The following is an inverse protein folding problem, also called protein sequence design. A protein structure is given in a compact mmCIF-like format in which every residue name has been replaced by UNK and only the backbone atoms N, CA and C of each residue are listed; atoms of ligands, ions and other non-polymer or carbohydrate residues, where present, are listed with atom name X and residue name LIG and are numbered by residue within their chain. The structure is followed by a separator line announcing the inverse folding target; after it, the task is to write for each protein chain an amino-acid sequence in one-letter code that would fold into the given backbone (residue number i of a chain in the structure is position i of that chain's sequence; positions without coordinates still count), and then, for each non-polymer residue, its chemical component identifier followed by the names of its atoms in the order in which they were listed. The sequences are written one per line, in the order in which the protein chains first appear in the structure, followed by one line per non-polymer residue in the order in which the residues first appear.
data_IF_640261452970
#
_entry.id   IF_640261452970
#
_cell.length_a   1.000
_cell.length_b   1.000
_cell.length_c   1.000
_cell.angle_alpha   90.00
_cell.angle_beta   90.00
_cell.angle_gamma   90.00
#
_symmetry.space_group_name_H-M   'P 1'
#
loop_
_entity.id
_entity.type
_entity.pdbx_description
1 polymer ?
#
# COMPACT_ATOMS: atom_id res chain seq x y z
N UNK A 1 -1.91 -14.50 -25.19
CA UNK A 1 -1.60 -12.98 -24.26
C UNK A 1 -0.82 -12.76 -25.64
N UNK A 2 -1.27 -11.96 -26.69
CA UNK A 2 -0.98 -11.23 -27.86
C UNK A 2 0.55 -10.69 -27.81
N UNK A 3 1.37 -11.68 -29.09
CA UNK A 3 2.76 -11.29 -29.14
C UNK A 3 2.65 -9.81 -29.57
N UNK A 4 1.92 -9.13 -29.95
CA UNK A 4 2.81 -7.45 -30.15
C UNK A 4 2.34 -6.60 -29.15
N UNK A 5 1.77 -7.12 -27.79
CA UNK A 5 1.82 -6.48 -26.43
C UNK A 5 3.32 -6.38 -25.71
N UNK A 6 4.08 -7.63 -26.37
CA UNK A 6 5.46 -7.74 -26.31
C UNK A 6 6.92 -7.22 -26.97
N UNK A 7 6.13 -6.38 -27.71
CA UNK A 7 7.28 -5.64 -29.06
C UNK A 7 7.84 -4.97 -28.73
N UNK A 8 8.92 -4.17 -28.17
CA UNK A 8 9.94 -3.49 -27.61
C UNK A 8 10.53 -2.78 -28.33
N UNK A 9 10.14 -1.01 -28.05
CA UNK A 9 11.13 -0.07 -28.73
C UNK A 9 12.27 -0.61 -28.73
N UNK A 10 13.05 0.15 -28.95
CA UNK A 10 14.98 0.20 -28.63
C UNK A 10 15.19 0.81 -27.31
N UNK A 11 14.56 2.10 -26.98
CA UNK A 11 14.99 2.66 -25.43
C UNK A 11 14.71 1.16 -24.35
N UNK A 12 12.93 0.47 -24.26
CA UNK A 12 12.78 -0.10 -23.88
C UNK A 12 13.38 -1.75 -24.33
N UNK A 13 14.20 -2.31 -25.06
CA UNK A 13 15.32 -3.22 -25.31
C UNK A 13 16.43 -2.74 -24.32
N UNK A 14 17.20 -1.55 -24.43
CA UNK A 14 18.36 -1.20 -23.63
C UNK A 14 17.77 -1.13 -22.24
N UNK A 15 16.80 -1.07 -21.94
CA UNK A 15 16.18 -0.80 -20.45
C UNK A 15 16.20 -2.31 -19.72
N UNK A 16 15.89 -3.11 -20.42
CA UNK A 16 16.10 -4.59 -19.98
C UNK A 16 17.33 -5.22 -20.07
N UNK A 17 18.20 -4.77 -21.06
CA UNK A 17 19.61 -5.44 -21.10
C UNK A 17 20.43 -5.10 -19.64
N UNK A 18 20.27 -3.95 -19.01
CA UNK A 18 21.02 -3.86 -17.90
C UNK A 18 20.16 -4.30 -16.57
N UNK A 19 19.16 -4.87 -16.64
CA UNK A 19 18.89 -5.31 -15.38
C UNK A 19 18.15 -7.14 -15.55
N UNK A 20 18.77 -7.96 -14.48
CA UNK A 20 18.74 -9.08 -14.62
C UNK A 20 16.82 -9.60 -14.17
N UNK A 21 16.50 -9.23 -13.46
CA UNK A 21 15.22 -8.87 -12.88
C UNK A 21 14.00 -8.20 -13.77
N UNK A 22 14.38 -7.90 -15.04
CA UNK A 22 13.50 -7.32 -16.13
C UNK A 22 13.65 -8.53 -17.21
N UNK A 23 14.34 -9.07 -17.50
CA UNK A 23 15.20 -10.11 -18.14
C UNK A 23 14.72 -11.26 -18.38
N UNK A 24 14.19 -11.68 -16.45
CA UNK A 24 13.59 -12.86 -16.25
C UNK A 24 12.02 -12.58 -16.22
N UNK A 25 11.58 -11.31 -16.10
CA UNK A 25 10.07 -11.07 -16.87
C UNK A 25 9.62 -11.12 -17.96
N UNK A 26 10.73 -10.60 -19.07
CA UNK A 26 10.27 -10.27 -20.72
C UNK A 26 10.55 -11.96 -20.66
N UNK A 27 11.56 -12.92 -20.47
CA UNK A 27 11.40 -14.04 -20.96
C UNK A 27 10.00 -15.05 -20.34
N UNK A 28 9.82 -14.69 -19.40
CA UNK A 28 8.71 -15.36 -18.73
C UNK A 28 7.16 -15.07 -19.47
N UNK A 29 7.23 -13.64 -19.48
CA UNK A 29 5.80 -12.83 -20.61
C UNK A 29 6.04 -13.95 -21.91
N UNK A 30 7.09 -13.90 -22.58
CA UNK A 30 7.61 -14.17 -24.35
C UNK A 30 6.69 -15.77 -23.78
N UNK A 31 7.24 -16.61 -22.90
CA UNK A 31 6.87 -17.82 -22.30
C UNK A 31 5.38 -18.05 -22.78
N UNK A 32 4.23 -16.91 -22.09
CA UNK A 32 3.53 -17.00 -21.65
C UNK A 32 2.04 -16.63 -23.11
N UNK A 33 3.29 -15.46 -23.74
CA UNK A 33 2.62 -15.05 -25.36
C UNK A 33 2.78 -16.47 -26.52
N UNK A 34 3.84 -17.73 -26.22
CA UNK A 34 4.45 -18.99 -27.06
C UNK A 34 3.33 -20.17 -26.83
N UNK A 35 2.93 -20.13 -25.77
CA UNK A 35 2.22 -20.74 -24.86
C UNK A 35 0.61 -21.21 -25.66
N UNK A 36 0.55 -22.40 -25.99
CA UNK A 36 -0.56 -22.77 -26.61
C UNK A 36 -1.44 -22.75 -25.10
N UNK A 37 -3.08 -21.62 -25.23
CA UNK A 37 -3.94 -22.12 -24.22
C UNK A 37 -4.52 -23.48 -24.18
N UNK A 38 -4.42 -23.42 -22.59
CA UNK A 38 -5.18 -24.56 -21.79
C UNK A 38 -6.87 -24.88 -21.99
N UNK A 39 -7.46 -26.01 -22.06
CA UNK A 39 -8.77 -25.85 -21.91
C UNK A 39 -9.14 -25.60 -20.68
N UNK A 40 -8.73 -24.90 -19.87
CA UNK A 40 -9.56 -24.27 -18.69
C UNK A 40 -10.60 -23.20 -19.30
N UNK A 41 -11.69 -22.92 -18.56
CA UNK A 41 -12.31 -21.68 -18.41
C UNK A 41 -12.16 -20.42 -18.20
N UNK A 42 -10.86 -20.72 -18.11
CA UNK A 42 -10.22 -18.67 -16.82
C UNK A 42 -9.92 -18.74 -17.95
N UNK A 43 -9.19 -17.47 -18.57
CA UNK A 43 -8.19 -16.40 -19.31
C UNK A 43 -7.85 -15.43 -18.24
N UNK A 44 -6.65 -15.10 -18.25
CA UNK A 44 -5.99 -13.93 -17.61
C UNK A 44 -5.85 -13.61 -18.75
N UNK A 45 -5.57 -11.72 -19.21
CA UNK A 45 -5.10 -11.43 -20.37
C UNK A 45 -4.11 -10.04 -19.96
N UNK A 46 -2.89 -9.70 -20.55
CA UNK A 46 -2.46 -8.91 -19.73
C UNK A 46 -2.16 -7.95 -20.89
N UNK A 47 -2.35 -6.54 -20.95
CA UNK A 47 -2.75 -5.68 -22.04
C UNK A 47 -1.62 -4.79 -21.48
N UNK A 48 -0.63 -3.91 -22.22
CA UNK A 48 0.14 -3.29 -21.87
C UNK A 48 0.06 -1.91 -22.95
N UNK A 49 0.34 -0.77 -22.65
CA UNK A 49 0.36 0.59 -22.73
C UNK A 49 -1.12 0.76 -23.18
N UNK A 50 -1.72 0.53 -22.15
CA UNK A 50 -3.54 1.19 -22.46
C UNK A 50 -3.80 1.96 -20.66
N UNK A 51 -4.16 3.06 -21.26
CA UNK A 51 -4.45 3.48 -20.10
C UNK A 51 -5.83 3.91 -19.67
N UNK A 52 -6.57 3.60 -18.78
CA UNK A 52 -8.08 3.74 -18.47
C UNK A 52 -8.56 4.94 -18.69
N UNK A 53 -9.23 5.82 -19.63
CA UNK A 53 -10.49 6.77 -19.84
C UNK A 53 -11.46 7.10 -18.79
N UNK A 54 -12.32 6.35 -19.29
CA UNK A 54 -13.71 5.86 -18.81
C UNK A 54 -14.30 4.40 -18.25
N UNK A 55 -14.93 4.82 -16.99
CA UNK A 55 -15.80 3.80 -16.40
C UNK A 55 -17.29 3.41 -17.60
N UNK A 56 -17.27 2.62 -18.51
CA UNK A 56 -18.66 2.80 -19.09
C UNK A 56 -20.01 2.29 -18.11
N UNK A 57 -21.01 2.28 -18.14
CA UNK A 57 -21.68 2.11 -17.27
C UNK A 57 -23.24 1.84 -17.99
N UNK A 58 -23.88 1.01 -17.26
CA UNK A 58 -25.47 1.18 -17.55
C UNK A 58 -26.31 0.39 -16.62
N UNK A 59 -27.42 1.40 -15.86
CA UNK A 59 -28.16 1.65 -15.07
C UNK A 59 -27.16 1.11 -13.30
N UNK A 60 -26.22 2.49 -13.59
CA UNK A 60 -25.62 2.15 -12.51
C UNK A 60 -24.87 1.15 -12.18
N UNK A 61 -24.41 0.23 -13.16
CA UNK A 61 -23.04 -0.92 -13.05
C UNK A 61 -22.02 -0.68 -13.94
N UNK A 62 -21.19 -1.19 -13.82
CA UNK A 62 -20.20 -1.56 -14.35
C UNK A 62 -20.15 -2.23 -15.66
N UNK A 63 -20.18 -1.59 -17.05
CA UNK A 63 -20.35 -2.96 -18.24
C UNK A 63 -18.65 -2.60 -19.40
N UNK A 64 -18.08 -1.65 -18.62
CA UNK A 64 -16.81 -1.97 -19.63
C UNK A 64 -16.08 -0.66 -18.93
N UNK A 65 -14.76 -0.67 -19.63
CA UNK A 65 -13.31 0.62 -19.08
C UNK A 65 -13.68 1.21 -20.57
N UNK A 66 -13.17 2.14 -20.81
CA UNK A 66 -12.61 3.23 -22.38
C UNK A 66 -11.47 2.98 -22.14
N UNK A 67 -10.71 2.32 -22.89
CA UNK A 67 -9.22 2.66 -22.86
C UNK A 67 -8.70 3.43 -24.00
N UNK A 68 -7.50 4.23 -23.93
CA UNK A 68 -6.31 4.61 -24.67
C UNK A 68 -5.12 4.02 -25.09
N UNK A 69 -4.52 3.50 -26.23
CA UNK A 69 -3.36 3.14 -26.88
C UNK A 69 -1.99 4.24 -25.81
N UNK A 70 -1.33 3.43 -25.43
CA UNK A 70 -0.05 4.42 -25.48
C UNK A 70 0.71 4.19 -26.47
N UNK A 71 1.68 5.31 -26.55
CA UNK A 71 3.08 4.78 -27.04
C UNK A 71 4.32 5.28 -25.73
N UNK A 72 5.59 4.72 -25.70
CA UNK A 72 6.34 5.54 -24.61
C UNK A 72 7.22 6.52 -25.54
N UNK A 73 7.52 7.66 -24.41
CA UNK A 73 8.32 8.52 -25.18
C UNK A 73 9.29 9.10 -24.13
N UNK A 74 11.00 8.85 -24.47
CA UNK A 74 11.79 9.27 -23.60
C UNK A 74 12.07 10.59 -23.30
N UNK A 75 11.91 10.49 -21.79
CA UNK A 75 12.12 12.04 -21.17
C UNK A 75 13.75 12.52 -20.69
N UNK A 76 14.16 13.89 -20.56
CA UNK A 76 14.94 14.46 -20.37
C UNK A 76 15.85 13.88 -19.20
N UNK A 77 14.80 13.33 -18.65
CA UNK A 77 14.75 12.77 -16.81
C UNK A 77 15.64 11.12 -16.88
N UNK A 78 15.66 10.58 -18.34
CA UNK A 78 16.26 9.62 -18.60
C UNK A 78 15.51 8.26 -18.58
N UNK A 79 14.15 8.99 -18.17
CA UNK A 79 12.82 7.68 -17.79
C UNK A 79 12.09 7.78 -19.27
N UNK A 80 11.38 6.42 -19.47
CA UNK A 80 10.44 6.58 -20.35
C UNK A 80 8.56 7.02 -19.70
N UNK A 81 8.00 7.66 -20.45
CA UNK A 81 6.57 8.03 -19.80
C UNK A 81 5.84 7.49 -21.23
N UNK A 82 4.35 7.25 -20.85
CA UNK A 82 3.31 6.69 -21.87
C UNK A 82 2.89 8.31 -21.64
N UNK A 83 2.37 8.24 -23.30
CA UNK A 83 1.72 9.27 -24.01
C UNK A 83 0.60 8.56 -25.05
N UNK A 84 -0.70 9.54 -24.49
CA UNK A 84 -1.90 8.40 -25.67
C UNK A 84 -1.73 8.76 -27.26
N UNK A 85 -2.19 8.02 -27.97
CA UNK A 85 -2.03 7.72 -29.23
C UNK A 85 -3.39 8.46 -29.50
N UNK A 86 -4.42 8.73 -29.14
CA UNK A 86 -5.70 9.32 -29.59
C UNK A 86 -6.70 8.02 -29.70
N UNK A 87 -5.86 6.85 -29.75
CA UNK A 87 -6.16 5.42 -30.49
C UNK A 87 -7.66 4.45 -28.99
N UNK A 88 -8.98 4.71 -29.38
CA UNK A 88 -9.41 4.41 -28.15
C UNK A 88 -10.00 2.95 -28.46
N UNK A 89 -10.29 2.12 -27.27
CA UNK A 89 -10.49 0.75 -27.29
C UNK A 89 -11.99 0.72 -26.49
N UNK A 90 -13.18 0.06 -26.19
CA UNK A 90 -13.66 -0.43 -25.11
C UNK A 90 -13.54 -1.95 -24.65
N UNK A 91 -13.31 -1.62 -23.41
CA UNK A 91 -12.85 -3.07 -23.17
C UNK A 91 -14.35 -3.88 -22.37
N UNK A 92 -15.03 -4.26 -22.48
CA UNK A 92 -16.43 -4.88 -21.90
C UNK A 92 -15.70 -5.47 -20.38
N UNK A 93 -16.81 -5.43 -19.02
CA UNK A 93 -16.26 -5.68 -17.88
C UNK A 93 -17.44 -5.57 -17.21
N UNK A 94 -18.03 -6.34 -16.31
CA UNK A 94 -18.50 -5.94 -14.74
C UNK A 94 -18.31 -6.02 -13.68
N UNK A 95 -16.56 -5.72 -13.93
CA UNK A 95 -16.31 -5.17 -12.40
C UNK A 95 -14.65 -4.50 -12.89
N UNK A 96 -14.05 -3.60 -12.44
CA UNK A 96 -13.37 -2.90 -12.37
C UNK A 96 -12.62 -2.64 -10.74
N UNK A 97 -11.24 -3.46 -10.92
CA UNK A 97 -10.28 -3.13 -9.78
C UNK A 97 -9.68 -2.26 -10.24
N UNK A 98 -9.01 -0.88 -9.69
CA UNK A 98 -7.98 -0.31 -9.62
C UNK A 98 -6.90 -0.55 -8.46
N UNK A 99 -5.77 -1.17 -9.44
CA UNK A 99 -4.09 -1.56 -8.11
C UNK A 99 -3.15 -0.61 -8.40
N UNK A 100 -3.54 0.52 -8.77
CA UNK A 100 -2.27 1.98 -9.00
C UNK A 100 -1.62 2.15 -7.97
N UNK A 101 -1.62 1.44 -6.90
CA UNK A 101 -0.79 2.00 -5.53
C UNK A 101 -1.91 2.49 -4.76
N UNK A 102 -1.08 2.59 -3.58
CA UNK A 102 -2.03 3.05 -2.41
C UNK A 102 -1.61 4.66 -2.10
N UNK A 103 -2.39 5.26 -1.41
CA UNK A 103 -2.49 6.62 -0.97
C UNK A 103 -2.34 6.85 0.79
N UNK A 104 -1.54 7.52 1.08
CA UNK A 104 -1.88 7.60 3.01
C UNK A 104 -3.06 8.47 2.90
N UNK A 105 -3.32 8.59 4.48
CA UNK A 105 -5.18 9.46 4.70
C UNK A 105 -4.26 10.50 5.96
N UNK A 106 -4.80 11.76 5.73
CA UNK A 106 -3.81 12.57 6.68
C UNK A 106 -4.98 12.29 7.99
N UNK A 107 -3.95 12.20 9.12
CA UNK A 107 -4.56 12.33 10.23
C UNK A 107 -4.49 13.51 10.86
N UNK A 108 -5.64 14.07 11.77
CA UNK A 108 -6.12 15.14 12.32
C UNK A 108 -4.75 16.09 13.05
N UNK A 109 -4.76 17.03 13.10
CA UNK A 109 -3.26 17.87 14.14
C UNK A 109 -1.70 17.50 13.52
N UNK A 110 -1.81 16.14 12.32
CA UNK A 110 -0.43 15.82 11.83
C UNK A 110 0.02 16.13 10.07
N UNK A 111 1.01 17.01 10.17
CA UNK A 111 1.44 17.73 8.75
C UNK A 111 1.03 17.09 7.61
N UNK A 112 0.69 17.09 6.83
CA UNK A 112 0.69 15.97 5.41
C UNK A 112 1.24 16.87 4.20
N UNK A 113 2.12 15.95 3.23
CA UNK A 113 2.39 15.94 2.30
C UNK A 113 1.41 15.57 1.09
N UNK A 114 0.53 16.21 1.23
CA UNK A 114 -1.11 16.13 0.10
C UNK A 114 -0.36 15.69 -1.65
N UNK A 115 0.68 16.18 -2.13
CA UNK A 115 1.32 15.95 -3.37
C UNK A 115 1.34 14.31 -2.92
N UNK A 116 2.77 14.03 -2.57
CA UNK A 116 3.20 13.00 -2.02
C UNK A 116 2.40 11.95 -1.19
N UNK A 117 1.29 12.21 -0.27
CA UNK A 117 0.56 11.12 0.11
C UNK A 117 1.00 10.86 1.48
N UNK A 118 1.70 11.29 1.76
CA UNK A 118 2.78 10.87 3.30
C UNK A 118 2.65 12.04 4.34
N UNK A 119 3.23 11.86 5.55
CA UNK A 119 3.14 12.66 6.37
C UNK A 119 4.37 13.51 6.40
N UNK A 120 4.53 14.94 6.10
CA UNK A 120 5.36 15.44 5.98
C UNK A 120 6.81 15.41 7.02
N UNK A 121 7.74 15.09 6.50
CA UNK A 121 9.04 14.65 7.46
C UNK A 121 10.18 14.81 6.80
N UNK A 122 11.28 15.03 7.19
CA UNK A 122 13.04 15.00 6.85
C UNK A 122 13.31 13.31 8.00
N UNK A 123 13.82 12.94 7.30
CA UNK A 123 14.28 11.73 7.31
C UNK A 123 13.33 10.61 8.52
N UNK A 124 12.08 10.70 8.46
CA UNK A 124 11.56 10.65 9.62
C UNK A 124 10.90 11.13 10.84
N UNK A 125 11.59 12.82 11.20
CA UNK A 125 11.15 13.33 12.09
C UNK A 125 10.38 14.28 10.78
N UNK A 126 8.95 14.22 12.00
CA UNK A 126 8.14 15.10 11.26
C UNK A 126 7.99 16.52 11.19
N UNK A 127 7.80 17.44 10.49
CA UNK A 127 7.65 19.10 9.93
C UNK A 127 6.62 19.34 10.68
N UNK A 128 6.69 20.73 10.55
CA UNK A 128 5.52 21.58 11.29
C UNK A 128 4.80 21.83 10.03
N UNK A 129 5.07 22.03 8.33
CA UNK A 129 4.52 21.81 7.43
C UNK A 129 5.01 21.44 6.13
N UNK A 130 4.36 20.54 5.14
CA UNK A 130 4.90 20.13 4.12
C UNK A 130 5.85 21.08 3.44
N UNK A 131 7.32 20.83 2.79
CA UNK A 131 8.34 21.64 2.52
C UNK A 131 8.97 22.60 3.43
N UNK A 132 9.04 22.61 4.06
CA UNK A 132 8.94 23.22 5.66
C UNK A 132 10.55 22.57 6.32
N UNK A 133 11.27 23.08 6.74
CA UNK A 133 12.63 22.65 7.77
C UNK A 133 12.32 22.48 8.74
N UNK A 134 11.50 22.84 9.79
CA UNK A 134 11.16 23.13 11.10
C UNK A 134 10.34 21.64 11.48
N UNK A 135 10.98 21.14 12.57
CA UNK A 135 10.75 19.69 12.93
C UNK A 135 9.44 19.74 14.23
N UNK A 136 8.33 18.76 14.03
CA UNK A 136 7.59 18.87 15.75
C UNK A 136 8.20 18.31 16.42
N UNK A 137 8.67 18.22 18.36
CA UNK A 137 9.40 17.52 18.62
C UNK A 137 8.95 16.69 18.98
N UNK A 138 9.48 15.38 18.91
CA UNK A 138 9.20 14.37 19.29
C UNK A 138 8.35 13.72 18.73
N UNK A 139 7.79 13.77 17.20
CA UNK A 139 7.12 13.21 16.65
C UNK A 139 7.74 12.48 15.10
N UNK A 140 7.46 11.30 14.98
CA UNK A 140 8.11 10.50 13.79
C UNK A 140 7.30 9.69 13.01
N UNK A 141 7.75 9.52 12.04
CA UNK A 141 7.20 8.41 10.97
C UNK A 141 7.84 7.48 10.37
N UNK A 142 7.65 6.29 10.16
CA UNK A 142 8.26 4.79 9.77
C UNK A 142 7.30 4.09 8.78
N UNK A 143 7.90 3.68 7.44
CA UNK A 143 7.51 2.87 6.63
C UNK A 143 6.83 2.98 5.61
N UNK A 144 5.38 3.24 5.04
CA UNK A 144 4.73 4.06 3.95
C UNK A 144 4.21 5.08 4.12
N UNK A 145 3.85 5.65 6.05
CA UNK A 145 3.48 6.94 6.08
C UNK A 145 4.57 7.71 5.85
N UNK A 146 5.98 7.27 6.05
CA UNK A 146 7.38 8.12 5.42
C UNK A 146 7.53 8.28 4.63
N UNK A 147 7.42 7.17 3.31
CA UNK A 147 8.28 6.80 2.52
C UNK A 147 7.16 6.61 1.06
N UNK A 148 5.93 6.72 1.56
CA UNK A 148 4.98 6.61 0.22
C UNK A 148 4.89 4.44 0.04
N UNK A 149 3.84 4.19 -0.78
CA UNK A 149 3.66 3.18 -0.33
C UNK A 149 4.23 1.69 -1.97
N UNK A 150 5.84 1.71 -1.23
CA UNK A 150 6.88 1.34 -1.95
C UNK A 150 7.51 0.24 -1.21
N UNK A 151 7.95 -0.46 -1.65
CA UNK A 151 9.21 -1.60 -1.10
C UNK A 151 7.96 -3.00 -0.31
N UNK A 152 9.08 -3.84 -0.21
CA UNK A 152 8.60 -5.26 0.34
C UNK A 152 8.67 -4.75 1.85
N UNK A 153 8.04 -5.85 2.82
CA UNK A 153 8.25 -5.67 4.57
C UNK A 153 9.53 -5.26 4.92
N UNK A 154 10.29 -6.43 4.49
CA UNK A 154 11.87 -5.66 4.82
C UNK A 154 12.30 -4.81 4.43
N UNK A 155 11.74 -3.64 3.52
CA UNK A 155 12.05 -2.19 3.35
C UNK A 155 12.10 -1.67 4.30
N UNK A 156 10.44 -1.83 5.16
CA UNK A 156 10.42 -1.30 6.03
C UNK A 156 11.10 -1.45 7.49
N UNK A 157 11.88 -2.40 7.80
CA UNK A 157 12.45 -2.62 8.26
C UNK A 157 14.29 -1.95 8.98
N UNK A 158 14.51 -1.71 7.72
CA UNK A 158 15.62 -0.71 7.52
C UNK A 158 15.53 0.90 7.71
N UNK A 159 14.02 1.41 6.89
CA UNK A 159 13.45 2.39 6.87
C UNK A 159 12.79 3.08 8.54
N UNK A 160 12.19 1.93 9.43
CA UNK A 160 12.41 2.31 10.54
C UNK A 160 13.58 2.29 11.53
N UNK A 161 14.56 1.54 11.12
CA UNK A 161 15.90 1.84 11.80
C UNK A 161 16.98 2.81 11.94
N UNK A 162 16.64 3.44 10.52
CA UNK A 162 16.83 4.90 10.24
C UNK A 162 16.31 5.90 11.15
N UNK A 163 14.62 6.27 11.46
CA UNK A 163 14.29 6.99 11.87
C UNK A 163 14.55 6.78 13.45
N UNK A 164 14.53 5.42 13.89
CA UNK A 164 14.99 5.14 15.30
C UNK A 164 16.41 5.75 15.83
N UNK A 165 17.39 5.84 14.77
CA UNK A 165 18.34 6.40 15.34
C UNK A 165 18.23 8.11 15.58
N UNK A 166 17.60 8.75 14.95
CA UNK A 166 17.28 10.14 14.41
C UNK A 166 16.69 10.30 16.04
N UNK A 167 15.42 9.38 16.55
CA UNK A 167 15.23 9.40 17.74
C UNK A 167 16.30 9.32 18.88
N UNK A 168 16.91 8.39 18.50
CA UNK A 168 18.27 8.37 19.49
C UNK A 168 19.06 9.59 19.64
N UNK A 169 19.15 9.98 18.73
CA UNK A 169 20.47 11.75 18.45
C UNK A 169 19.43 12.39 19.38
N UNK A 170 18.02 12.72 19.06
CA UNK A 170 17.09 13.62 19.51
C UNK A 170 17.41 13.73 21.24
N UNK A 171 17.29 12.30 21.59
CA UNK A 171 16.85 12.09 23.17
C UNK A 171 18.67 12.64 23.42
N UNK A 172 19.83 12.11 23.04
CA UNK A 172 21.55 12.39 23.48
C UNK A 172 20.90 13.93 23.11
N UNK A 173 20.63 15.03 22.16
CA UNK A 173 20.63 15.89 22.51
C UNK A 173 19.80 16.73 23.19
N UNK A 174 18.72 16.23 24.51
CA UNK A 174 17.71 16.77 25.13
C UNK A 174 16.77 17.67 24.65
N UNK A 175 16.40 16.99 23.39
CA UNK A 175 15.04 17.43 22.47
C UNK A 175 13.83 17.08 23.32
N UNK A 176 14.07 16.30 24.52
CA UNK A 176 12.79 15.53 25.66
C UNK A 176 12.69 16.23 26.69
N UNK A 177 13.67 16.89 27.15
CA UNK A 177 14.23 17.57 27.99
C UNK A 177 12.51 18.85 28.71
N UNK A 178 12.62 18.30 30.14
CA UNK A 178 10.98 19.33 30.42
C UNK A 178 9.96 18.37 29.94
N UNK A 179 9.80 17.56 28.91
CA UNK A 179 8.57 16.94 29.04
C UNK A 179 8.24 16.26 30.08
N UNK A 180 7.23 15.96 30.56
CA UNK A 180 6.65 14.72 31.86
C UNK A 180 6.61 13.38 31.88
N UNK A 181 6.79 12.87 32.96
CA UNK A 181 7.53 11.23 32.69
C UNK A 181 5.40 10.55 32.70
N UNK A 182 4.97 11.19 31.95
CA UNK A 182 3.59 10.15 31.67
C UNK A 182 4.13 8.50 31.87
N UNK A 183 3.64 7.78 32.57
CA UNK A 183 3.62 6.46 32.65
C UNK A 183 2.46 5.61 32.41
N UNK A 184 2.49 4.97 31.89
CA UNK A 184 1.65 3.77 30.44
C UNK A 184 0.36 3.60 31.31
N UNK A 185 0.09 3.69 32.59
CA UNK A 185 -1.28 3.98 33.16
C UNK A 185 -1.63 5.24 32.64
N UNK A 186 -1.12 6.14 32.69
CA UNK A 186 -2.04 7.63 32.31
C UNK A 186 -2.53 7.53 30.72
N UNK A 187 -1.65 7.09 29.90
CA UNK A 187 -2.79 6.74 28.54
C UNK A 187 -4.01 5.77 29.10
N UNK A 188 -3.69 4.88 29.94
CA UNK A 188 -5.14 3.68 30.01
C UNK A 188 -6.13 4.61 30.52
N UNK A 189 -6.09 5.34 31.94
CA UNK A 189 -6.62 6.41 32.27
C UNK A 189 -6.90 7.43 31.33
N UNK A 190 -6.44 7.79 30.40
CA UNK A 190 -7.07 8.74 29.34
C UNK A 190 -8.22 7.86 28.45
N UNK A 191 -7.53 7.13 27.97
CA UNK A 191 -8.90 6.34 26.82
C UNK A 191 -9.76 5.70 28.16
N UNK A 192 -9.93 5.65 28.88
CA UNK A 192 -11.26 5.13 30.33
C UNK A 192 -12.06 6.39 30.29
N UNK A 193 -11.47 7.86 30.34
CA UNK A 193 -11.95 8.86 30.56
C UNK A 193 -12.97 9.08 29.65
N UNK A 194 -11.87 9.06 28.53
CA UNK A 194 -12.93 9.15 26.88
C UNK A 194 -13.84 8.10 26.46
N UNK A 195 -14.39 7.03 27.47
CA UNK A 195 -14.83 5.99 26.92
C UNK A 195 -14.36 5.38 25.78
N UNK A 196 -13.34 5.29 25.21
CA UNK A 196 -12.52 4.79 24.32
C UNK A 196 -12.70 3.40 24.05
N UNK A 197 -13.13 2.30 23.63
CA UNK A 197 -13.11 0.65 23.93
C UNK A 197 -12.25 0.59 22.89
N UNK A 198 -11.04 -0.21 23.50
CA UNK A 198 -9.41 -0.62 22.73
C UNK A 198 -9.23 -2.35 22.83
N UNK A 199 -8.43 -2.56 22.52
CA UNK A 199 -8.04 -4.20 22.45
C UNK A 199 -6.73 -4.14 22.81
N UNK A 200 -6.33 -4.66 23.85
CA UNK A 200 -5.01 -4.84 23.92
C UNK A 200 -4.38 -5.89 23.55
N UNK A 201 -3.06 -6.38 23.95
CA UNK A 201 -2.28 -7.84 23.43
C UNK A 201 -3.03 -9.17 24.09
N UNK A 202 -4.06 -9.24 25.12
CA UNK A 202 -4.63 -10.31 25.65
C UNK A 202 -6.08 -10.38 25.05
N UNK A 203 -6.66 -9.49 24.66
CA UNK A 203 -8.19 -9.11 23.89
C UNK A 203 -7.61 -9.72 22.45
N UNK A 204 -6.17 -8.73 21.93
CA UNK A 204 -6.06 -9.66 20.58
C UNK A 204 -5.50 -11.15 20.34
N UNK A 205 -5.14 -11.93 21.61
CA UNK A 205 -4.87 -13.38 21.88
C UNK A 205 -6.18 -13.93 21.78
N UNK A 206 -6.99 -13.91 22.27
CA UNK A 206 -8.29 -14.20 22.14
C UNK A 206 -9.28 -14.06 21.20
N UNK A 207 -9.07 -13.04 20.46
CA UNK A 207 -9.52 -12.88 18.73
C UNK A 207 -8.53 -14.28 18.08
N UNK A 208 -7.68 -13.84 18.05
CA UNK A 208 -6.90 -15.00 17.43
C UNK A 208 -7.10 -16.52 17.43
N UNK A 209 -7.44 -16.37 18.64
CA UNK A 209 -7.44 -17.93 19.23
C UNK A 209 -9.06 -18.61 18.40
N UNK A 210 -9.78 -18.04 18.60
CA UNK A 210 -11.17 -17.99 18.08
C UNK A 210 -11.28 -18.02 16.65
N UNK A 211 -10.26 -17.22 15.61
CA UNK A 211 -10.68 -17.16 14.24
C UNK A 211 -9.82 -18.32 14.13
N UNK A 212 -8.66 -18.91 14.73
CA UNK A 212 -8.13 -20.00 14.24
C UNK A 212 -8.95 -21.50 14.64
N UNK A 213 -9.71 -21.38 15.64
CA UNK A 213 -10.39 -22.63 16.27
C UNK A 213 -11.87 -22.48 14.58
N UNK A 214 -12.35 -21.50 14.74
CA UNK A 214 -13.31 -21.43 13.72
C UNK A 214 -12.80 -22.12 12.41
N UNK A 215 -11.83 -21.63 12.39
CA UNK A 215 -10.54 -22.37 10.41
C UNK A 215 -10.25 -23.17 10.57
N UNK A 216 -9.89 -24.04 11.92
CA UNK A 216 -9.82 -25.38 12.00
C UNK A 216 -10.53 -26.52 11.75
N UNK A 217 -11.92 -25.93 11.91
CA UNK A 217 -13.18 -26.94 11.95
C UNK A 217 -13.47 -27.17 10.75
N UNK A 218 -12.95 -25.84 9.61
CA UNK A 218 -13.49 -26.14 8.24
C UNK A 218 -12.29 -26.51 7.35
N UNK A 219 -11.06 -26.63 7.85
CA UNK A 219 -9.69 -27.42 7.55
C UNK A 219 -8.87 -25.69 6.91
N UNK A 220 -9.67 -24.63 6.95
CA UNK A 220 -8.82 -23.11 6.66
C UNK A 220 -7.83 -22.89 7.79
N UNK A 221 -6.95 -21.83 7.34
CA UNK A 221 -5.86 -21.67 8.69
C UNK A 221 -6.35 -20.28 9.60
N UNK A 222 -7.71 -20.02 9.52
CA UNK A 222 -8.49 -19.42 10.31
C UNK A 222 -10.25 -17.99 9.49
N UNK A 223 -11.06 -18.12 10.53
CA UNK A 223 -11.61 -17.36 9.67
C UNK A 223 -11.92 -16.00 10.46
N UNK A 224 -11.75 -15.15 9.57
CA UNK A 224 -11.94 -14.15 10.20
C UNK A 224 -12.86 -13.28 10.50
N UNK A 225 -12.84 -12.37 11.90
CA UNK A 225 -14.17 -11.71 12.36
C UNK A 225 -14.40 -10.05 11.08
N UNK A 226 -14.81 -9.98 10.72
CA UNK A 226 -15.04 -9.02 9.31
C UNK A 226 -15.75 -7.80 9.83
N UNK A 227 -16.09 -7.30 11.18
CA UNK A 227 -17.22 -6.08 11.40
C UNK A 227 -15.89 -5.99 13.16
N UNK A 228 -15.93 -4.23 12.77
CA UNK A 228 -15.21 -4.29 14.67
C UNK A 228 -16.29 -4.56 15.78
N UNK A 229 -17.60 -4.33 15.75
CA UNK A 229 -18.75 -5.59 16.16
C UNK A 229 -18.06 -6.51 17.05
N UNK A 230 -17.90 -7.25 16.06
CA UNK A 230 -17.79 -8.53 16.37
C UNK A 230 -15.59 -8.92 16.94
N UNK A 231 -15.14 -8.26 16.29
CA UNK A 231 -13.46 -8.17 16.80
C UNK A 231 -13.93 -7.73 18.35
N UNK A 232 -14.22 -6.32 18.71
CA UNK A 232 -14.68 -6.70 20.31
C UNK A 232 -15.38 -7.25 20.83
N UNK A 233 -16.05 -7.97 20.21
CA UNK A 233 -16.84 -9.52 21.41
C UNK A 233 -15.90 -10.86 21.09
N UNK A 234 -15.32 -10.83 20.44
CA UNK A 234 -13.86 -11.53 20.33
C UNK A 234 -13.02 -11.95 21.60
N UNK A 235 -12.85 -10.04 20.95
CA UNK A 235 -11.22 -9.52 22.06
C UNK A 235 -12.12 -9.47 23.84
N UNK A 236 -13.13 -9.22 23.62
CA UNK A 236 -13.52 -9.50 25.55
C UNK A 236 -13.41 -10.52 26.32
N UNK A 237 -12.69 -10.25 27.67
CA UNK A 237 -12.61 -11.71 28.42
C UNK A 237 -14.00 -12.15 28.27
N UNK A 238 -14.16 -13.64 28.71
CA UNK A 238 -15.22 -14.49 28.57
C UNK A 238 -16.55 -14.29 30.22
N UNK A 239 -17.32 -13.87 29.98
CA UNK A 239 -18.20 -14.02 31.49
C UNK A 239 -17.71 -15.30 31.85
N UNK A 240 -16.75 -14.62 33.29
CA UNK A 240 -16.66 -15.67 33.70
C UNK A 240 -18.24 -16.11 34.98
N UNK A 241 -18.90 -17.55 34.34
CA UNK A 241 -19.84 -18.12 34.63
C UNK A 241 -19.13 -18.85 36.30
#
# INVERSE_FOLDING_TARGET
MDAAELELDAASAAEIEDNAVRKRNMNTLRGYADAVPGDGDRVVRFRFLASPLEVVGRDGKVCGVRVERNRLVAQDDGYQRAEGTGVLETLPCGMLIRSVGYRGAPVPGVPFDERAGIVANEGGRVLTRAGGAEVVPGEYVVGWAKRGPSGVIGTNKADAAGTVALMAEDRGAGIFAGRGRERADDFCRLLKRRGVRWIDKEGWARMDARETALGKAQGRPRVKFCSVPEMLEAAAPGSRD
#
